data_IF_358743052039
#
_entry.id   IF_358743052039
#
_cell.length_a   1.000
_cell.length_b   1.000
_cell.length_c   1.000
_cell.angle_alpha   90.00
_cell.angle_beta   90.00
_cell.angle_gamma   90.00
#
_symmetry.space_group_name_H-M   'P 1'
#
loop_
_entity.id
_entity.type
_entity.pdbx_description
1 polymer ?
#
# COMPACT_ATOMS: atom_id res chain seq x y z
N UNK A 1 -8.71 2.80 -7.82
CA UNK A 1 -6.98 2.49 -7.67
C UNK A 1 -6.53 1.09 -7.30
N UNK A 2 -5.83 0.23 -7.61
CA UNK A 2 -6.01 -0.37 -6.51
C UNK A 2 -4.43 -0.57 -5.80
N UNK A 3 -4.50 -1.20 -4.67
CA UNK A 3 -3.70 -0.51 -3.41
C UNK A 3 -3.56 -1.42 -2.51
N UNK A 4 -1.75 -1.87 -2.03
CA UNK A 4 -1.71 -2.91 -0.80
C UNK A 4 -1.39 -1.98 0.53
N UNK A 5 -2.81 -2.41 1.29
CA UNK A 5 -2.65 -1.82 2.53
C UNK A 5 -1.60 -2.78 3.45
N UNK A 6 -0.37 -2.07 3.89
CA UNK A 6 -0.16 -2.84 5.34
C UNK A 6 -0.81 -2.49 6.69
N UNK A 7 -1.47 -3.42 7.44
CA UNK A 7 -2.00 -3.36 8.24
C UNK A 7 -1.21 -2.88 9.76
N UNK A 8 -0.07 -3.27 9.53
CA UNK A 8 0.96 -3.31 10.56
C UNK A 8 1.11 -1.89 10.71
N UNK A 9 2.06 -0.92 9.52
CA UNK A 9 2.14 0.42 9.90
C UNK A 9 1.26 1.33 9.16
N UNK A 10 -0.16 0.77 8.87
CA UNK A 10 -0.96 2.03 8.54
C UNK A 10 -0.40 2.75 7.11
N UNK A 11 0.45 1.91 6.04
CA UNK A 11 0.85 2.23 5.12
C UNK A 11 0.12 1.88 3.64
N UNK A 12 -0.45 2.42 2.55
CA UNK A 12 -0.70 2.52 1.60
C UNK A 12 0.61 1.96 0.53
N UNK A 13 0.91 0.84 -0.05
CA UNK A 13 1.75 0.63 -1.53
C UNK A 13 1.17 0.26 -2.96
N UNK A 14 1.66 0.39 -3.73
CA UNK A 14 0.84 0.17 -4.92
C UNK A 14 1.52 -1.72 -5.57
N UNK A 15 0.46 -2.03 -6.14
CA UNK A 15 0.55 -3.33 -6.34
C UNK A 15 1.69 -3.61 -7.55
N UNK A 16 2.68 -4.57 -7.13
CA UNK A 16 3.59 -5.03 -7.88
C UNK A 16 2.72 -5.50 -9.21
N UNK A 17 3.65 -4.87 -10.37
CA UNK A 17 3.02 -5.31 -11.67
C UNK A 17 3.39 -6.95 -12.57
N UNK A 18 4.14 -7.21 -11.64
CA UNK A 18 5.13 -8.80 -12.29
C UNK A 18 5.52 -9.37 -11.36
N UNK A 19 4.06 -10.54 -10.98
CA UNK A 19 4.61 -11.21 -9.50
C UNK A 19 5.41 -12.68 -10.14
N UNK A 20 6.42 -12.51 -9.12
CA UNK A 20 6.82 -14.02 -8.72
C UNK A 20 6.52 -14.06 -6.96
N UNK A 21 7.47 -13.12 -6.06
CA UNK A 21 7.07 -13.27 -4.88
C UNK A 21 6.87 -11.98 -4.02
N UNK A 22 5.75 -11.04 -4.88
CA UNK A 22 5.98 -9.90 -4.32
C UNK A 22 4.72 -8.81 -4.52
N UNK A 23 4.26 -8.41 -3.49
CA UNK A 23 3.13 -7.89 -3.20
C UNK A 23 2.87 -6.05 -3.28
N UNK A 24 4.04 -5.61 -3.06
CA UNK A 24 3.68 -4.20 -3.92
C UNK A 24 5.00 -3.75 -4.22
N UNK A 25 5.03 -3.15 -5.22
CA UNK A 25 5.96 -2.70 -6.05
C UNK A 25 7.12 -2.01 -5.55
N UNK A 26 7.35 -1.28 -4.33
CA UNK A 26 8.69 -1.10 -3.87
C UNK A 26 9.12 -2.13 -2.93
N UNK A 27 8.47 -3.31 -2.76
CA UNK A 27 9.38 -4.47 -2.30
C UNK A 27 9.07 -4.28 -1.01
N UNK A 28 8.59 -3.34 0.07
CA UNK A 28 8.51 -3.02 1.55
C UNK A 28 7.78 -4.49 1.90
N UNK A 29 6.67 -5.06 1.34
CA UNK A 29 6.09 -6.21 1.73
C UNK A 29 6.37 -7.43 1.81
N UNK A 30 7.86 -7.43 1.35
CA UNK A 30 8.65 -8.75 0.57
C UNK A 30 8.20 -9.47 2.13
N UNK A 31 8.96 -8.91 3.32
CA UNK A 31 8.89 -9.76 4.39
C UNK A 31 7.77 -9.43 5.33
N UNK A 32 6.50 -8.96 5.27
CA UNK A 32 5.14 -8.64 5.30
C UNK A 32 4.45 -9.63 5.40
N UNK A 33 3.92 -10.86 6.39
CA UNK A 33 3.11 -11.59 6.17
C UNK A 33 1.87 -11.62 5.70
N UNK A 34 1.39 -11.64 5.24
CA UNK A 34 0.32 -11.81 4.57
C UNK A 34 -1.44 -11.32 5.17
N UNK A 35 -1.12 -12.00 6.39
CA UNK A 35 -2.17 -11.78 6.96
C UNK A 35 -2.95 -10.63 7.37
N UNK A 36 -1.18 -9.67 7.34
CA UNK A 36 -1.09 -8.50 7.77
C UNK A 36 -1.03 -7.44 6.67
N UNK A 37 -1.09 -8.06 5.24
CA UNK A 37 -1.18 -7.28 4.12
C UNK A 37 -2.78 -7.45 3.37
N UNK A 38 -3.36 -6.24 3.33
CA UNK A 38 -4.59 -6.87 2.37
C UNK A 38 -4.45 -5.67 1.19
N UNK A 39 -4.89 -6.55 -0.24
CA UNK A 39 -5.25 -5.99 -1.64
C UNK A 39 -6.76 -5.02 -1.24
N UNK A 40 -6.68 -3.88 -1.70
CA UNK A 40 -8.31 -3.11 -1.74
C UNK A 40 -8.07 -2.26 -2.63
N UNK A 41 -9.08 -1.55 -3.02
CA UNK A 41 -8.56 -0.27 -4.21
C UNK A 41 -9.10 0.80 -3.37
N UNK A 42 -8.21 1.96 -3.51
CA UNK A 42 -8.93 3.65 -2.75
C UNK A 42 -10.28 3.48 -2.71
N UNK A 43 -11.21 3.31 -3.24
CA UNK A 43 -12.30 3.67 -3.47
C UNK A 43 -12.85 2.91 -2.39
N UNK A 44 -12.62 1.52 -2.16
CA UNK A 44 -13.27 0.55 -0.70
C UNK A 44 -12.58 0.97 0.28
N UNK A 45 -11.44 2.01 0.36
CA UNK A 45 -10.77 2.13 1.72
C UNK A 45 -11.84 3.26 2.24
N UNK A 46 -12.60 3.42 3.72
CA UNK A 46 -13.71 3.80 4.09
C UNK A 46 -12.99 5.34 4.31
N UNK A 47 -13.56 6.22 4.10
CA UNK A 47 -12.76 7.89 4.23
C UNK A 47 -12.35 8.08 5.81
N UNK A 48 -13.08 7.34 7.18
CA UNK A 48 -12.54 7.32 8.70
C UNK A 48 -10.96 6.69 8.56
N UNK A 49 -10.92 5.48 7.66
CA UNK A 49 -9.45 4.88 7.42
C UNK A 49 -8.53 5.48 6.71
N UNK A 50 -8.78 6.39 5.84
CA UNK A 50 -8.09 6.60 4.74
C UNK A 50 -7.52 7.90 5.68
N UNK A 51 -7.49 8.64 6.25
CA UNK A 51 -7.37 9.84 7.41
C UNK A 51 -6.10 9.39 8.17
N UNK A 52 -6.09 8.22 8.36
CA UNK A 52 -5.18 7.45 8.68
C UNK A 52 -4.22 6.95 8.08
N UNK A 53 -4.10 6.56 6.99
CA UNK A 53 -3.15 5.87 6.48
C UNK A 53 -1.90 6.73 5.46
N UNK A 54 -1.28 6.05 5.52
CA UNK A 54 0.39 6.88 5.19
C UNK A 54 0.32 6.55 3.73
N UNK A 55 0.88 7.75 2.75
CA UNK A 55 1.07 7.02 1.62
C UNK A 55 2.45 6.22 1.56
N UNK A 56 3.12 5.49 0.78
CA UNK A 56 4.18 4.95 1.02
C UNK A 56 4.84 5.42 -0.48
N UNK A 57 6.00 6.59 0.52
CA UNK A 57 6.43 7.57 -0.87
C UNK A 57 7.66 7.11 -1.62
N UNK A 58 7.62 6.22 -1.77
CA UNK A 58 8.32 4.57 -2.81
C UNK A 58 7.23 4.45 -3.70
N UNK A 59 5.98 4.01 -3.53
CA UNK A 59 5.06 4.08 -4.27
C UNK A 59 4.58 5.29 -5.21
N UNK A 60 4.29 6.03 -4.07
CA UNK A 60 3.51 7.41 -4.43
C UNK A 60 4.55 8.69 -4.54
N UNK A 61 5.44 8.95 -5.27
CA UNK A 61 6.30 9.52 -5.61
C UNK A 61 5.76 11.20 -5.21
N UNK A 62 4.65 11.17 -5.52
CA UNK A 62 3.72 12.68 -5.59
C UNK A 62 3.34 13.34 -4.21
N UNK A 63 3.63 12.53 -3.08
CA UNK A 63 3.29 13.05 -1.58
C UNK A 63 4.67 13.78 -1.33
N UNK A 64 5.63 14.50 -2.38
CA UNK A 64 6.69 15.36 -2.35
C UNK A 64 5.98 16.46 -2.72
N UNK A 65 6.00 18.04 -2.04
CA UNK A 65 5.43 19.00 -2.35
C UNK A 65 5.75 19.65 -3.03
N UNK A 66 5.36 21.04 -3.51
CA UNK A 66 5.28 22.27 -3.69
C UNK A 66 4.34 23.08 -3.79
#
# INVERSE_FOLDING_TARGET
MRIVLNESTKTAHKPARSARNQLADCGALRHVPTDRVRETSEEEIEPPIEVELERCGRCFEDSGGY
#
